data_IF_930400583383
#
_entry.id   IF_930400583383
#
_cell.length_a   1.000
_cell.length_b   1.000
_cell.length_c   1.000
_cell.angle_alpha   90.00
_cell.angle_beta   90.00
_cell.angle_gamma   90.00
#
_symmetry.space_group_name_H-M   'P 1'
#
loop_
_entity.id
_entity.type
_entity.pdbx_description
1 polymer ?
#
# COMPACT_ATOMS: atom_id res chain seq x y z
N UNK A 1 13.37 6.69 0.06
CA UNK A 1 11.93 7.51 0.67
C UNK A 1 12.34 7.42 1.82
N UNK A 2 11.89 7.29 3.08
CA UNK A 2 11.83 7.94 4.16
C UNK A 2 11.37 6.18 5.14
N UNK A 3 9.96 6.53 4.50
CA UNK A 3 9.25 5.21 4.46
C UNK A 3 9.82 3.75 4.03
N UNK A 4 10.62 3.81 3.21
CA UNK A 4 11.00 2.81 2.25
C UNK A 4 12.11 2.31 3.73
N UNK A 5 13.23 3.24 3.77
CA UNK A 5 14.17 3.20 4.99
C UNK A 5 13.67 2.65 5.89
N UNK A 6 12.27 2.78 6.33
CA UNK A 6 11.72 2.34 7.67
C UNK A 6 11.34 0.78 7.65
N UNK A 7 10.72 0.61 6.43
CA UNK A 7 10.11 -0.54 6.24
C UNK A 7 11.72 -1.50 6.04
N UNK A 8 12.64 -1.03 5.12
CA UNK A 8 13.64 -2.34 5.01
C UNK A 8 14.31 -2.44 6.74
N UNK A 9 14.10 -1.41 7.55
CA UNK A 9 14.80 -1.24 8.87
C UNK A 9 14.55 -2.29 9.80
N UNK A 10 12.77 -2.45 9.88
CA UNK A 10 12.22 -3.46 10.91
C UNK A 10 11.65 -4.49 10.44
N UNK A 11 11.30 -4.83 9.23
CA UNK A 11 10.95 -5.72 8.29
C UNK A 11 12.08 -7.02 7.65
N UNK A 12 13.21 -6.17 7.67
CA UNK A 12 14.05 -7.22 7.21
C UNK A 12 13.97 -8.86 6.23
N UNK A 13 13.02 -8.63 5.53
CA UNK A 13 12.33 -9.41 4.55
C UNK A 13 10.80 -10.69 5.35
N UNK A 14 10.64 -9.99 6.63
CA UNK A 14 9.21 -10.34 6.85
C UNK A 14 8.15 -10.29 6.81
N UNK A 15 7.77 -9.24 5.91
CA UNK A 15 6.73 -8.04 5.70
C UNK A 15 5.26 -9.02 5.08
N UNK A 16 4.68 -9.37 6.24
CA UNK A 16 3.58 -10.30 6.57
C UNK A 16 2.45 -9.14 6.87
N UNK A 17 0.98 -9.27 6.94
CA UNK A 17 -0.16 -8.68 7.49
C UNK A 17 -0.17 -8.47 9.17
N UNK A 18 0.58 -9.50 9.62
CA UNK A 18 0.03 -9.56 11.05
C UNK A 18 1.82 -8.64 11.42
N UNK A 19 2.93 -8.59 10.48
CA UNK A 19 4.33 -8.50 11.62
C UNK A 19 4.25 -6.77 10.63
N UNK A 20 3.20 -6.20 10.13
CA UNK A 20 3.24 -5.06 9.77
C UNK A 20 1.67 -4.22 10.46
N UNK A 21 1.10 -5.21 11.17
CA UNK A 21 0.21 -4.65 12.44
C UNK A 21 0.97 -4.82 13.81
N UNK A 22 1.66 -5.39 14.15
CA UNK A 22 2.84 -5.44 15.14
C UNK A 22 3.39 -4.15 15.04
N UNK A 23 4.14 -3.02 14.23
CA UNK A 23 5.00 -2.03 14.03
C UNK A 23 4.08 -1.27 13.11
N UNK A 24 3.30 -1.24 13.19
CA UNK A 24 1.96 -0.21 12.75
C UNK A 24 2.41 0.89 13.68
N UNK A 25 2.44 1.35 15.11
CA UNK A 25 3.04 2.41 15.61
C UNK A 25 3.92 3.26 15.33
N UNK A 26 5.04 2.17 14.45
CA UNK A 26 6.28 2.81 13.76
C UNK A 26 6.35 3.34 12.33
N UNK A 27 5.33 3.30 12.05
CA UNK A 27 5.44 3.55 10.60
C UNK A 27 4.28 4.70 10.70
N UNK A 28 3.23 4.73 11.61
CA UNK A 28 2.38 6.51 11.44
C UNK A 28 2.97 7.26 12.67
N UNK A 29 4.58 6.98 13.35
CA UNK A 29 5.26 8.13 13.39
C UNK A 29 6.09 8.26 12.37
N UNK A 30 6.19 7.74 11.19
CA UNK A 30 7.18 8.48 9.92
C UNK A 30 6.14 9.15 9.08
N UNK A 31 4.58 8.76 8.97
CA UNK A 31 3.81 9.54 8.14
C UNK A 31 3.32 10.53 8.78
N UNK A 32 4.08 11.27 8.60
CA UNK A 32 3.71 13.16 9.17
C UNK A 32 3.10 13.60 8.31
N UNK A 33 2.65 14.87 8.21
CA UNK A 33 1.96 15.94 7.28
C UNK A 33 2.90 16.25 6.16
N UNK A 34 4.16 15.62 5.75
CA UNK A 34 5.12 15.98 4.71
C UNK A 34 5.07 14.51 3.76
N UNK A 35 4.48 13.57 4.33
CA UNK A 35 4.49 12.40 3.23
C UNK A 35 3.33 12.08 3.09
N UNK A 36 2.87 12.05 1.13
CA UNK A 36 1.77 12.40 0.78
C UNK A 36 1.65 10.85 0.28
N UNK A 37 0.06 10.15 0.08
CA UNK A 37 -0.41 9.09 0.24
C UNK A 37 0.69 8.51 -1.05
N UNK A 38 0.78 8.91 -2.23
CA UNK A 38 1.81 8.39 -2.94
C UNK A 38 3.12 7.65 -2.69
N UNK A 39 3.69 8.87 -1.99
CA UNK A 39 5.51 8.30 -1.18
C UNK A 39 5.52 7.17 -0.49
N UNK A 40 4.35 6.85 0.32
CA UNK A 40 3.65 5.77 0.99
C UNK A 40 3.20 4.09 0.19
N UNK A 41 2.69 4.79 -0.91
CA UNK A 41 2.05 3.76 -1.94
C UNK A 41 3.51 3.51 -2.74
N UNK A 42 4.67 3.57 -3.03
CA UNK A 42 4.92 3.49 -3.82
C UNK A 42 6.23 2.90 -3.15
N UNK A 43 7.05 3.49 -1.70
CA UNK A 43 7.53 3.07 -0.91
C UNK A 43 7.06 1.46 -0.60
N UNK A 44 6.22 1.60 -0.01
CA UNK A 44 5.57 -0.23 -0.25
C UNK A 44 5.88 -1.00 -1.47
N UNK A 45 4.94 -0.61 -2.55
CA UNK A 45 5.50 -1.58 -3.93
C UNK A 45 7.10 -1.45 -4.02
N UNK A 46 7.25 -0.43 -4.11
CA UNK A 46 9.13 -0.98 -4.67
C UNK A 46 9.65 -2.11 -3.17
N UNK A 47 9.26 -1.57 -1.83
CA UNK A 47 10.13 -2.69 -0.99
C UNK A 47 9.32 -4.19 -1.09
N UNK A 48 8.06 -4.43 -1.50
CA UNK A 48 7.29 -5.52 -1.87
C UNK A 48 7.79 -6.03 -3.44
N UNK A 49 8.45 -5.41 -3.80
CA UNK A 49 8.63 -5.75 -5.47
C UNK A 49 10.17 -6.44 -5.34
N UNK A 50 11.05 -5.52 -4.38
CA UNK A 50 12.35 -5.82 -3.99
C UNK A 50 12.82 -7.53 -3.52
N UNK A 51 11.73 -7.55 -2.49
CA UNK A 51 11.89 -8.57 -1.79
C UNK A 51 10.84 -9.70 -2.35
N UNK A 52 9.93 -9.21 -3.18
CA UNK A 52 9.88 -10.44 -3.81
C UNK A 52 8.30 -11.76 -2.99
N UNK A 53 8.63 -12.66 -3.28
CA UNK A 53 8.24 -13.81 -2.38
C UNK A 53 7.24 -13.30 -1.61
N UNK A 54 6.95 -13.72 -0.10
CA UNK A 54 5.96 -13.42 0.60
C UNK A 54 5.72 -12.02 0.90
N UNK A 55 6.58 -11.22 0.76
CA UNK A 55 5.97 -10.00 0.88
C UNK A 55 5.27 -9.33 -0.37
N UNK A 56 5.11 -9.23 -1.29
CA UNK A 56 4.83 -9.29 -2.96
C UNK A 56 3.15 -10.05 -2.33
N UNK A 57 3.01 -11.43 -2.29
CA UNK A 57 1.77 -11.77 -1.84
C UNK A 57 1.17 -11.17 -0.96
N UNK A 58 1.88 -10.21 -0.07
CA UNK A 58 1.00 -10.45 1.81
C UNK A 58 0.60 -8.55 1.58
N UNK A 59 1.20 -7.93 0.16
CA UNK A 59 1.02 -6.28 -0.49
C UNK A 59 -0.44 -5.96 0.00
N UNK A 60 -1.29 -6.60 -0.92
CA UNK A 60 -3.04 -6.67 -0.66
C UNK A 60 -3.81 -6.60 0.89
N UNK A 61 -2.58 -7.34 1.27
CA UNK A 61 -3.56 -7.31 3.02
C UNK A 61 -2.58 -6.63 3.54
N UNK A 62 -1.16 -5.94 3.71
CA UNK A 62 -0.94 -5.16 3.82
C UNK A 62 -1.34 -3.50 3.77
N UNK A 63 -1.68 -3.48 2.39
CA UNK A 63 -2.60 -2.13 1.90
C UNK A 63 -3.57 -2.17 2.79
N UNK A 64 -4.62 -3.04 2.88
CA UNK A 64 -5.82 -3.14 4.01
C UNK A 64 -5.58 -2.90 5.11
N UNK A 65 -4.19 -3.41 5.66
CA UNK A 65 -3.81 -3.03 7.11
C UNK A 65 -3.67 -1.53 7.35
N UNK A 66 -3.00 -0.77 5.80
CA UNK A 66 -2.75 0.65 6.45
C UNK A 66 -4.23 1.09 6.34
N UNK A 67 -5.17 1.25 5.67
CA UNK A 67 -6.34 2.01 5.65
C UNK A 67 -6.84 1.43 6.66
N UNK A 68 -6.98 0.30 7.35
CA UNK A 68 -7.96 -0.30 8.30
C UNK A 68 -7.14 0.83 10.00
N UNK A 69 -5.83 1.25 9.85
CA UNK A 69 -5.39 1.97 10.63
C UNK A 69 -5.53 3.52 10.36
N UNK A 70 -5.96 3.89 9.54
CA UNK A 70 -5.83 5.91 8.88
C UNK A 70 -4.69 5.86 8.44
N UNK A 71 -3.68 5.18 7.75
CA UNK A 71 -2.26 5.65 7.10
C UNK A 71 -2.27 5.60 5.93
N UNK A 72 -3.65 5.40 5.24
CA UNK A 72 -4.14 5.65 3.98
C UNK A 72 -5.80 5.60 3.93
N UNK A 73 -6.19 6.99 3.14
CA UNK A 73 -7.86 7.12 2.63
C UNK A 73 -8.31 6.38 1.56
N UNK A 74 -9.29 6.29 1.72
CA UNK A 74 -9.98 5.09 0.05
C UNK A 74 -10.02 6.19 -1.05
N UNK A 75 -9.96 7.45 -0.72
CA UNK A 75 -10.42 8.11 -2.07
C UNK A 75 -8.61 8.31 -2.47
N UNK A 76 -7.63 8.34 -1.76
CA UNK A 76 -5.66 8.51 -1.81
C UNK A 76 -5.74 7.20 -2.57
N UNK A 77 -5.97 6.07 -1.76
CA UNK A 77 -5.22 4.54 -2.72
C UNK A 77 -6.02 4.84 -4.16
N UNK A 78 -7.40 5.09 -4.26
CA UNK A 78 -8.36 4.83 -5.40
C UNK A 78 -8.11 5.39 -6.17
N UNK A 79 -7.56 6.98 -5.89
CA UNK A 79 -6.74 7.85 -6.77
C UNK A 79 -5.35 7.57 -7.27
N UNK A 80 -4.60 6.79 -6.76
CA UNK A 80 -3.42 6.52 -6.98
C UNK A 80 -3.38 5.56 -8.02
N UNK A 81 -4.03 4.15 -7.82
CA UNK A 81 -4.45 3.55 -8.75
C UNK A 81 -5.19 3.49 -10.02
N UNK A 82 -5.96 4.24 -9.93
CA UNK A 82 -6.77 5.41 -11.26
C UNK A 82 -5.37 5.39 -12.39
N UNK A 83 -4.65 5.63 -12.12
CA UNK A 83 -3.57 6.49 -12.61
C UNK A 83 -2.95 5.76 -13.79
N UNK A 84 -2.61 5.91 -15.09
CA UNK A 84 -1.93 5.32 -15.96
C UNK A 84 -0.60 5.65 -15.83
N UNK A 85 0.25 4.98 -15.27
CA UNK A 85 1.59 4.93 -14.93
C UNK A 85 2.04 3.56 -15.64
N UNK A 86 3.09 3.57 -16.86
CA UNK A 86 4.44 3.16 -16.62
C UNK A 86 5.54 3.07 -16.08
N UNK A 87 5.29 2.22 -15.45
CA UNK A 87 5.98 1.85 -13.93
C UNK A 87 5.13 0.07 -13.84
N UNK A 88 6.43 -1.00 -13.73
CA UNK A 88 6.66 -1.97 -13.95
C UNK A 88 5.78 -2.67 -12.51
N UNK A 89 6.37 -1.27 -11.30
CA UNK A 89 6.36 -2.20 -9.77
C UNK A 89 4.89 -1.61 -9.55
N UNK A 90 4.53 -0.48 -10.12
CA UNK A 90 3.41 0.43 -10.24
C UNK A 90 1.90 -0.77 -10.68
N UNK A 91 2.39 -1.80 -12.17
CA UNK A 91 1.06 -2.41 -12.47
C UNK A 91 1.38 -3.93 -11.86
N UNK A 92 2.89 -4.72 -11.51
CA UNK A 92 2.47 -5.43 -10.55
C UNK A 92 1.59 -5.49 -8.96
N UNK A 93 1.98 -4.43 -8.94
CA UNK A 93 1.10 -3.99 -7.10
C UNK A 93 -0.39 -3.96 -6.89
N UNK A 94 -0.46 -3.24 -8.46
CA UNK A 94 -2.18 -2.72 -9.19
C UNK A 94 -2.56 -3.82 -8.98
N UNK A 95 -2.04 -5.01 -9.94
CA UNK A 95 -2.35 -6.13 -10.36
C UNK A 95 -2.76 -7.32 -8.99
N UNK A 96 -1.87 -7.04 -8.27
CA UNK A 96 -2.01 -8.05 -6.87
C UNK A 96 -3.01 -7.26 -6.07
N UNK A 97 -3.37 -6.23 -5.68
CA UNK A 97 -3.71 -5.17 -5.27
C UNK A 97 -5.38 -4.86 -5.54
N UNK A 98 -5.82 -5.57 -7.11
CA UNK A 98 -7.36 -5.40 -7.30
C UNK A 98 -8.39 -6.13 -6.64
N UNK A 99 -8.29 -7.15 -5.88
CA UNK A 99 -9.57 -7.53 -5.37
C UNK A 99 -9.64 -6.93 -4.17
N UNK A 100 -8.99 -5.96 -3.59
CA UNK A 100 -9.10 -5.00 -2.99
C UNK A 100 -9.17 -3.40 -2.89
N UNK A 101 -8.66 -3.07 -4.34
CA UNK A 101 -9.30 -1.95 -4.81
C UNK A 101 -10.64 -1.97 -5.04
N UNK A 102 -11.27 -3.00 -5.72
CA UNK A 102 -12.74 -3.53 -5.99
C UNK A 102 -13.89 -3.30 -4.89
N UNK A 103 -13.14 -4.00 -3.67
CA UNK A 103 -13.80 -4.04 -2.61
C UNK A 103 -14.12 -2.58 -1.78
N UNK A 104 -12.73 -1.72 -2.23
CA UNK A 104 -12.82 -0.24 -1.25
C UNK A 104 -13.25 0.37 -1.98
N UNK A 105 -13.58 0.45 -3.64
CA UNK A 105 -14.62 1.39 -4.47
C UNK A 105 -15.92 1.10 -4.19
N UNK A 106 -16.18 -0.25 -4.10
CA UNK A 106 -17.69 -0.84 -3.48
C UNK A 106 -18.10 0.14 -2.19
N UNK A 107 -17.45 -0.21 -0.86
CA UNK A 107 -17.16 0.06 0.50
C UNK A 107 -17.39 1.55 0.40
N UNK A 108 -16.49 2.60 -0.17
CA UNK A 108 -16.48 4.07 -0.23
C UNK A 108 -17.33 4.92 -1.14
N UNK A 109 -18.03 4.30 -1.59
CA UNK A 109 -19.50 4.54 -2.38
C UNK A 109 -18.63 4.94 -3.84
N UNK A 110 -17.39 4.90 -4.19
CA UNK A 110 -16.72 5.28 -5.67
C UNK A 110 -17.49 4.79 -6.26
N UNK A 111 -18.43 4.48 -7.06
CA UNK A 111 -18.75 3.20 -7.62
C UNK A 111 -18.15 4.07 -9.19
N UNK A 112 -17.15 3.70 -9.79
CA UNK A 112 -17.34 4.18 -11.24
C UNK A 112 -18.31 3.88 -11.90
N UNK A 113 -19.43 5.02 -12.67
CA UNK A 113 -20.13 3.79 -13.88
C UNK A 113 -19.62 3.05 -15.07
N UNK A 114 -19.41 2.15 -14.75
CA UNK A 114 -19.11 1.29 -16.14
C UNK A 114 -20.44 1.72 -17.16
N UNK A 115 -19.40 2.22 -18.18
CA UNK A 115 -20.46 2.77 -19.31
C UNK A 115 -20.19 1.88 -20.52
#
# INVERSE_FOLDING_TARGET
CRIYVTLAAIFNDDMTPTSLEARMPYILKVLDTSVSASDVLDAFGFYCQEKGGTAMTSFPYCLQKLYNAEALEAEDILKYYAADKEDPVFSACKKQAEPFLQWLAEDDGSSEEED
#
